data_IF_629259634217
#
_entry.id   IF_629259634217
#
_cell.length_a   1.000
_cell.length_b   1.000
_cell.length_c   1.000
_cell.angle_alpha   90.00
_cell.angle_beta   90.00
_cell.angle_gamma   90.00
#
_symmetry.space_group_name_H-M   'P 1'
#
loop_
_entity.id
_entity.type
_entity.pdbx_description
1 polymer ?
#
# COMPACT_ATOMS: atom_id res chain seq x y z
N UNK A 1 22.97 -11.32 -2.29
CA UNK A 1 21.50 -10.42 -2.35
C UNK A 1 22.25 -8.93 -2.67
N UNK A 2 21.17 -8.07 -2.95
CA UNK A 2 21.41 -6.68 -3.09
C UNK A 2 20.44 -5.83 -2.53
N UNK A 3 20.93 -4.35 -1.83
CA UNK A 3 19.86 -3.50 -1.88
C UNK A 3 20.15 -2.23 -2.08
N UNK A 4 18.49 -1.31 -2.50
CA UNK A 4 19.31 -0.37 -2.65
C UNK A 4 19.05 0.52 -1.70
N UNK A 5 19.68 0.95 -1.35
CA UNK A 5 20.31 2.34 -0.32
C UNK A 5 20.13 4.06 -0.58
N UNK A 6 18.17 4.27 0.28
CA UNK A 6 18.37 5.87 0.03
C UNK A 6 19.40 6.89 1.16
N UNK A 7 20.62 7.01 0.81
CA UNK A 7 21.13 7.62 1.45
C UNK A 7 21.24 9.36 1.33
N UNK A 8 21.45 10.03 2.57
CA UNK A 8 21.55 11.75 2.11
C UNK A 8 22.92 11.82 2.05
N UNK A 9 23.17 12.21 0.75
CA UNK A 9 24.35 12.38 0.18
C UNK A 9 25.11 13.96 0.50
N UNK A 10 24.20 14.74 -0.25
CA UNK A 10 24.22 16.27 -0.32
C UNK A 10 23.57 17.22 0.70
N UNK A 11 23.39 17.33 2.05
CA UNK A 11 22.50 17.71 3.09
C UNK A 11 22.15 19.30 2.74
N UNK A 12 23.17 20.41 2.08
CA UNK A 12 23.47 20.91 1.82
C UNK A 12 22.60 21.38 0.55
N UNK A 13 22.30 20.82 -0.04
CA UNK A 13 21.26 21.59 -1.84
C UNK A 13 19.66 21.23 -1.81
N UNK A 14 19.21 21.60 -2.96
CA UNK A 14 17.79 21.61 -2.44
C UNK A 14 16.81 20.67 -2.23
N UNK A 15 16.01 20.60 -1.77
CA UNK A 15 15.46 19.25 -0.93
C UNK A 15 15.60 18.20 -1.54
N UNK A 16 14.97 18.24 -2.94
CA UNK A 16 14.91 17.16 -4.44
C UNK A 16 16.31 16.43 -4.63
N UNK A 17 16.95 17.12 -4.31
CA UNK A 17 19.03 16.83 -4.43
C UNK A 17 19.67 16.22 -3.73
N UNK A 18 19.21 16.22 -2.43
CA UNK A 18 19.86 16.06 -1.06
C UNK A 18 20.42 14.68 -0.80
N UNK A 19 19.12 13.38 -1.59
CA UNK A 19 19.22 12.29 -1.72
C UNK A 19 19.98 11.00 -3.04
N UNK A 20 21.11 10.43 -2.72
CA UNK A 20 21.13 9.48 -3.49
C UNK A 20 20.41 8.06 -3.39
N UNK A 21 20.77 7.04 -4.20
CA UNK A 21 20.33 5.94 -4.27
C UNK A 21 21.61 5.04 -4.60
N UNK A 22 21.84 3.87 -3.75
CA UNK A 22 23.37 3.05 -3.54
C UNK A 22 22.80 1.76 -3.53
N UNK A 23 23.32 0.95 -4.89
CA UNK A 23 23.63 -0.62 -4.67
C UNK A 23 24.35 -1.14 -3.39
N UNK A 24 23.93 -1.31 -2.66
CA UNK A 24 24.75 -2.58 -1.37
C UNK A 24 24.59 -3.35 -1.19
N UNK A 25 25.50 -4.70 -1.65
CA UNK A 25 26.05 -5.95 -1.37
C UNK A 25 25.48 -6.34 0.22
N UNK A 26 24.48 -7.38 0.79
CA UNK A 26 24.41 -7.58 1.77
C UNK A 26 25.24 -7.82 3.27
N UNK A 27 26.18 -8.81 2.56
CA UNK A 27 27.29 -9.03 3.04
C UNK A 27 28.49 -8.22 2.72
N UNK A 28 28.10 -7.01 2.64
CA UNK A 28 29.38 -6.15 2.71
C UNK A 28 29.56 -5.28 4.39
N UNK A 29 30.89 -5.45 4.72
CA UNK A 29 31.80 -4.87 5.80
C UNK A 29 30.78 -4.01 6.68
N UNK A 30 29.83 -4.12 7.85
CA UNK A 30 29.10 -3.06 8.33
C UNK A 30 27.86 -2.96 8.23
N UNK A 31 27.38 -3.61 7.27
CA UNK A 31 26.27 -4.17 7.59
C UNK A 31 25.40 -5.07 8.54
N UNK A 32 24.64 -4.28 9.54
CA UNK A 32 24.33 -5.10 10.55
C UNK A 32 23.19 -5.14 10.51
N UNK A 33 22.06 -6.69 10.41
CA UNK A 33 20.64 -6.73 10.47
C UNK A 33 20.76 -7.17 12.06
N UNK A 34 19.82 -6.50 12.48
CA UNK A 34 19.41 -6.23 14.25
C UNK A 34 17.93 -6.80 14.46
N UNK A 35 17.55 -7.58 13.41
CA UNK A 35 16.24 -8.29 13.95
C UNK A 35 15.29 -7.28 13.24
N UNK A 36 13.71 -8.37 13.09
CA UNK A 36 12.63 -8.15 12.27
C UNK A 36 11.60 -7.24 13.41
N UNK A 37 11.42 -6.77 12.21
CA UNK A 37 10.09 -5.55 12.27
C UNK A 37 9.04 -6.34 12.73
N UNK A 38 8.08 -6.37 13.56
CA UNK A 38 7.05 -6.84 13.83
C UNK A 38 6.03 -5.95 13.29
N UNK A 39 4.69 -6.54 12.78
CA UNK A 39 3.50 -5.61 12.09
C UNK A 39 2.42 -6.31 12.91
N UNK A 40 1.14 -5.73 13.62
CA UNK A 40 0.39 -6.36 14.09
C UNK A 40 0.59 -7.60 15.01
N UNK A 41 2.19 -7.43 15.28
CA UNK A 41 2.48 -8.93 16.03
C UNK A 41 3.42 -9.83 15.19
N UNK A 42 3.21 -9.82 14.04
CA UNK A 42 3.73 -10.30 13.00
C UNK A 42 4.87 -10.42 12.50
N UNK A 43 6.34 -11.28 12.31
CA UNK A 43 7.23 -10.48 11.47
C UNK A 43 6.93 -10.95 9.74
N UNK A 44 6.48 -11.64 9.50
CA UNK A 44 5.81 -12.24 8.21
C UNK A 44 7.24 -12.93 7.39
N UNK A 45 7.87 -13.53 8.10
CA UNK A 45 9.07 -14.62 7.49
C UNK A 45 8.46 -15.10 6.13
N UNK A 46 9.14 -15.43 5.14
CA UNK A 46 10.63 -14.85 4.73
C UNK A 46 10.32 -13.41 4.33
N UNK A 47 9.47 -12.62 4.34
CA UNK A 47 9.40 -12.04 3.62
C UNK A 47 8.83 -10.32 4.24
N UNK A 48 9.22 -10.45 5.45
CA UNK A 48 9.31 -9.51 6.33
C UNK A 48 10.20 -8.23 6.04
N UNK A 49 9.73 -7.28 7.29
CA UNK A 49 11.27 -5.68 7.26
C UNK A 49 12.12 -6.32 8.17
N UNK A 50 13.16 -5.88 7.86
CA UNK A 50 14.27 -5.96 8.87
C UNK A 50 14.47 -4.73 9.72
N UNK A 51 15.36 -4.72 10.87
CA UNK A 51 15.63 -3.32 11.35
C UNK A 51 16.82 -3.40 11.00
N UNK A 52 17.58 -2.71 9.96
CA UNK A 52 19.01 -2.07 9.53
C UNK A 52 19.88 -1.07 10.24
N UNK A 53 21.64 -1.79 10.12
CA UNK A 53 22.30 -0.77 10.77
C UNK A 53 23.34 -0.60 9.25
N UNK A 54 23.59 0.59 9.67
CA UNK A 54 25.25 0.87 8.43
C UNK A 54 26.06 1.41 9.39
N UNK A 55 27.13 0.72 9.71
CA UNK A 55 28.23 1.33 10.19
C UNK A 55 29.56 1.07 9.70
N UNK A 56 29.65 2.28 8.98
CA UNK A 56 31.11 2.59 8.17
C UNK A 56 31.17 1.95 7.25
N UNK A 57 29.94 1.47 6.76
CA UNK A 57 29.67 0.92 4.71
C UNK A 57 30.57 1.59 3.54
N UNK A 58 31.32 0.51 3.39
CA UNK A 58 31.76 1.04 2.36
C UNK A 58 31.59 0.28 1.02
N UNK A 59 31.42 1.19 -0.36
CA UNK A 59 31.12 0.27 -1.71
C UNK A 59 31.77 1.34 -2.55
N UNK A 60 32.32 0.71 -3.87
CA UNK A 60 32.65 1.62 -5.02
C UNK A 60 31.54 2.76 -5.14
N UNK A 61 32.07 3.52 -5.78
CA UNK A 61 31.58 4.83 -6.26
C UNK A 61 30.50 4.72 -7.42
N UNK A 62 30.70 3.40 -7.93
CA UNK A 62 29.81 2.74 -9.77
C UNK A 62 28.58 2.21 -8.80
N UNK A 63 28.84 2.21 -7.69
CA UNK A 63 27.34 1.07 -7.05
C UNK A 63 26.58 2.71 -7.24
N UNK A 64 26.35 3.99 -7.40
CA UNK A 64 25.50 5.08 -7.31
C UNK A 64 25.08 5.02 -8.70
N UNK A 65 23.44 4.63 -8.16
CA UNK A 65 22.11 4.87 -9.35
C UNK A 65 22.01 6.30 -9.80
N UNK A 66 22.45 6.59 -11.13
CA UNK A 66 22.30 7.76 -11.85
C UNK A 66 23.18 8.78 -11.32
N UNK A 67 24.05 9.02 -10.48
CA UNK A 67 24.54 10.17 -9.74
C UNK A 67 24.17 10.65 -8.66
N UNK A 68 25.00 11.57 -7.73
CA UNK A 68 24.92 11.87 -6.95
C UNK A 68 23.74 12.97 -6.98
N UNK A 69 22.97 13.39 -5.78
CA UNK A 69 21.74 13.85 -5.85
C UNK A 69 20.27 13.71 -6.33
N UNK A 70 20.30 12.43 -6.88
CA UNK A 70 19.22 12.05 -8.04
C UNK A 70 18.35 10.65 -7.45
N UNK A 71 18.28 10.71 -6.37
CA UNK A 71 18.06 9.31 -5.36
C UNK A 71 16.13 9.46 -5.43
N UNK A 72 15.89 10.92 -5.03
CA UNK A 72 14.43 11.67 -5.64
C UNK A 72 14.12 11.00 -6.36
N UNK A 73 14.39 11.54 -7.47
CA UNK A 73 14.55 11.29 -9.27
C UNK A 73 13.60 9.86 -9.40
N UNK A 74 14.73 9.01 -8.68
CA UNK A 74 14.60 7.54 -9.35
C UNK A 74 13.48 6.57 -7.99
N UNK A 75 13.11 7.48 -7.13
CA UNK A 75 11.98 7.11 -6.26
C UNK A 75 11.13 7.24 -6.80
N UNK A 76 10.52 8.59 -7.78
CA UNK A 76 9.22 9.60 -8.29
C UNK A 76 9.56 8.37 -9.47
N UNK A 77 10.06 8.00 -10.44
CA UNK A 77 9.93 7.13 -11.09
C UNK A 77 9.40 5.54 -10.96
N UNK A 78 9.74 5.02 -9.94
CA UNK A 78 8.99 4.03 -9.92
C UNK A 78 7.74 4.05 -8.77
N UNK A 79 7.94 4.80 -7.96
CA UNK A 79 6.82 4.99 -7.20
C UNK A 79 5.06 5.27 -8.06
N UNK A 80 5.07 5.87 -8.91
CA UNK A 80 4.06 6.19 -9.71
C UNK A 80 3.43 5.13 -9.97
N UNK A 81 3.66 4.12 -11.10
CA UNK A 81 3.51 2.89 -11.46
C UNK A 81 3.23 1.54 -10.32
N UNK A 82 3.93 1.62 -9.25
CA UNK A 82 4.06 0.92 -8.12
C UNK A 82 3.02 1.30 -7.08
N UNK A 83 2.63 2.52 -7.34
CA UNK A 83 0.90 2.68 -6.30
C UNK A 83 -0.37 2.42 -7.28
N UNK A 84 -0.29 2.40 -8.50
CA UNK A 84 -1.47 1.67 -9.28
C UNK A 84 -1.41 0.05 -9.10
N UNK A 85 -0.51 -0.11 -9.12
CA UNK A 85 -0.38 -1.59 -9.27
C UNK A 85 -0.32 -2.14 -7.13
N UNK A 86 -0.40 -0.88 -6.33
CA UNK A 86 -0.47 -1.46 -4.64
C UNK A 86 -2.55 -1.44 -4.66
N UNK A 87 -3.11 -0.38 -5.35
CA UNK A 87 -4.28 -0.23 -5.18
C UNK A 87 -4.91 -1.32 -6.22
N UNK A 88 -4.73 -1.51 -7.49
CA UNK A 88 -5.24 -2.87 -8.59
C UNK A 88 -5.39 -4.16 -7.54
N UNK A 89 -4.01 -4.50 -6.74
CA UNK A 89 -3.72 -5.92 -5.79
C UNK A 89 -5.04 -5.49 -4.78
N UNK A 90 -5.15 -4.65 -4.28
CA UNK A 90 -5.56 -4.30 -3.03
C UNK A 90 -7.27 -4.55 -3.39
N UNK A 91 -7.35 -4.34 -4.41
CA UNK A 91 -8.65 -4.42 -5.14
C UNK A 91 -9.50 -5.82 -5.20
N UNK A 92 -8.20 -6.73 -5.79
CA UNK A 92 -8.53 -8.33 -5.23
C UNK A 92 -8.80 -8.84 -3.87
N UNK A 93 -8.11 -8.09 -3.07
CA UNK A 93 -8.21 -8.42 -1.57
C UNK A 93 -9.64 -8.31 -1.47
N UNK A 94 -10.22 -6.86 -1.97
CA UNK A 94 -11.74 -6.18 -1.50
C UNK A 94 -12.37 -7.78 -1.63
N UNK A 95 -12.80 -7.97 -3.58
CA UNK A 95 -13.22 -8.83 -4.07
C UNK A 95 -13.07 -10.56 -3.29
N UNK A 96 -12.00 -10.56 -2.67
CA UNK A 96 -11.76 -11.79 -1.56
C UNK A 96 -12.62 -11.40 -0.30
N UNK A 97 -12.45 -10.71 0.22
CA UNK A 97 -13.14 -10.43 1.34
C UNK A 97 -14.62 -10.21 1.56
N UNK A 98 -15.22 -10.03 0.77
CA UNK A 98 -16.81 -9.56 -0.17
C UNK A 98 -17.21 -11.36 -0.30
N UNK A 99 -16.47 -12.01 -1.47
CA UNK A 99 -16.60 -12.94 -1.15
C UNK A 99 -17.28 -14.02 -0.17
N UNK A 100 -16.03 -13.99 0.49
CA UNK A 100 -16.26 -13.97 2.47
C UNK A 100 -17.27 -13.86 3.08
N UNK A 101 -17.64 -12.63 2.92
CA UNK A 101 -18.28 -12.16 3.54
C UNK A 101 -20.10 -12.76 3.28
N UNK A 102 -20.11 -12.75 1.85
CA UNK A 102 -21.60 -13.25 1.58
C UNK A 102 -21.44 -14.95 1.89
N UNK A 103 -20.86 -15.51 1.47
CA UNK A 103 -20.60 -17.17 2.08
C UNK A 103 -20.70 -16.98 3.52
N UNK A 104 -19.84 -16.08 4.41
CA UNK A 104 -20.83 -16.73 5.71
C UNK A 104 -22.25 -15.95 6.20
N UNK A 105 -22.02 -15.01 5.38
CA UNK A 105 -23.58 -14.87 5.46
C UNK A 105 -24.97 -15.09 5.33
N UNK A 106 -24.61 -16.52 4.02
CA UNK A 106 -25.92 -16.91 3.63
C UNK A 106 -25.35 -18.38 4.51
N UNK A 107 -24.45 -18.48 4.54
CA UNK A 107 -24.19 -19.90 5.61
C UNK A 107 -24.09 -20.27 6.90
N UNK A 108 -24.46 -19.35 7.57
CA UNK A 108 -24.34 -18.94 9.16
C UNK A 108 -25.98 -18.51 9.72
N UNK A 109 -26.68 -19.36 10.28
CA UNK A 109 -27.60 -18.89 10.89
C UNK A 109 -27.59 -18.45 12.57
N UNK A 110 -28.74 -17.15 12.70
CA UNK A 110 -28.62 -16.83 14.32
C UNK A 110 -29.94 -15.95 14.61
N UNK A 111 -30.80 -16.27 15.32
CA UNK A 111 -31.91 -15.96 15.46
C UNK A 111 -32.72 -16.37 14.89
N UNK A 112 -32.94 -17.45 14.02
CA UNK A 112 -33.72 -18.53 13.02
C UNK A 112 -33.34 -18.02 12.25
N UNK A 113 -32.24 -17.12 11.10
CA UNK A 113 -32.76 -16.93 9.96
C UNK A 113 -31.36 -16.82 9.81
N UNK A 114 -30.91 -16.51 8.18
CA UNK A 114 -29.28 -16.44 7.72
C UNK A 114 -28.85 -15.18 7.73
N UNK A 115 -27.41 -14.95 8.23
CA UNK A 115 -27.13 -13.47 8.99
C UNK A 115 -26.94 -12.96 7.88
N UNK A 116 -27.23 -13.02 7.06
CA UNK A 116 -27.18 -11.76 5.77
C UNK A 116 -28.25 -10.72 5.78
N UNK A 117 -29.80 -11.56 6.23
CA UNK A 117 -31.02 -11.15 6.94
C UNK A 117 -30.83 -11.03 7.71
N UNK A 118 -30.12 -10.25 8.42
CA UNK A 118 -29.68 -9.89 10.15
C UNK A 118 -29.38 -7.93 9.60
N UNK A 119 -30.14 -7.37 10.41
CA UNK A 119 -29.40 -5.68 10.34
C UNK A 119 -28.86 -5.41 9.28
N UNK A 120 -27.77 -4.57 8.92
CA UNK A 120 -27.29 -3.85 7.40
C UNK A 120 -26.70 -4.66 6.48
N UNK A 121 -26.80 -6.16 6.72
CA UNK A 121 -25.74 -6.90 6.12
C UNK A 121 -26.01 -6.80 4.63
N UNK A 122 -26.92 -6.73 4.21
CA UNK A 122 -27.32 -6.51 2.64
C UNK A 122 -26.68 -5.32 2.47
N UNK A 123 -26.77 -4.16 3.34
CA UNK A 123 -26.56 -3.08 2.75
C UNK A 123 -24.94 -2.85 2.92
N UNK A 124 -24.33 -3.25 3.82
CA UNK A 124 -22.71 -3.57 3.87
C UNK A 124 -22.20 -4.58 2.77
N UNK A 125 -22.81 -5.48 1.89
CA UNK A 125 -22.70 -6.52 0.83
C UNK A 125 -22.74 -5.52 -0.61
N UNK A 126 -23.91 -4.31 -0.64
CA UNK A 126 -23.96 -3.56 -1.52
C UNK A 126 -23.31 -2.39 -1.64
N UNK A 127 -23.01 -1.96 -0.57
CA UNK A 127 -21.74 -0.83 -0.80
C UNK A 127 -20.22 -1.70 -1.13
N UNK A 128 -20.00 -2.43 -0.71
CA UNK A 128 -18.60 -3.11 -0.44
C UNK A 128 -18.45 -3.26 -2.00
N UNK A 129 -19.77 -3.91 -3.10
CA UNK A 129 -19.88 -4.28 -4.29
C UNK A 129 -19.45 -2.59 -5.06
N UNK A 130 -20.21 -1.46 -4.85
CA UNK A 130 -20.25 -0.36 -5.47
C UNK A 130 -18.63 0.33 -5.24
N UNK A 131 -18.27 0.45 -3.97
CA UNK A 131 -16.86 0.56 -3.48
C UNK A 131 -15.67 -0.06 -4.89
N UNK A 132 -16.04 -1.91 -4.94
CA UNK A 132 -15.03 -2.18 -5.53
C UNK A 132 -14.85 -1.89 -7.06
N UNK A 133 -16.01 -1.56 -7.71
CA UNK A 133 -16.52 -1.12 -9.31
C UNK A 133 -16.12 0.16 -9.23
N UNK A 134 -16.19 0.82 -8.28
CA UNK A 134 -15.41 2.30 -8.21
C UNK A 134 -14.18 2.42 -8.43
N UNK A 135 -13.70 1.55 -7.58
CA UNK A 135 -12.29 1.89 -6.83
C UNK A 135 -12.08 1.31 -8.83
N UNK A 136 -11.76 0.18 -9.53
CA UNK A 136 -11.73 -0.25 -10.11
C UNK A 136 -11.55 0.62 -11.01
N UNK A 137 -12.88 1.05 -11.82
CA UNK A 137 -13.02 2.13 -12.94
C UNK A 137 -11.62 3.14 -12.90
N UNK A 138 -11.21 4.04 -11.28
CA UNK A 138 -10.71 4.82 -11.13
C UNK A 138 -9.33 4.56 -11.19
N UNK A 139 -9.15 3.03 -10.86
CA UNK A 139 -7.52 2.58 -10.85
C UNK A 139 -6.96 2.23 -12.23
N UNK A 140 -7.67 2.07 -13.16
CA UNK A 140 -8.16 2.10 -14.76
C UNK A 140 -7.86 3.08 -15.21
N UNK A 141 -8.74 4.11 -15.06
CA UNK A 141 -8.31 5.70 -15.74
C UNK A 141 -6.83 6.16 -15.16
N UNK A 142 -6.55 5.90 -13.62
CA UNK A 142 -4.99 6.09 -13.18
C UNK A 142 -3.74 5.61 -14.21
N UNK A 143 -4.23 4.32 -14.24
CA UNK A 143 -3.10 3.49 -15.35
C UNK A 143 -3.26 4.15 -16.85
N UNK A 144 -4.72 4.55 -17.42
CA UNK A 144 -4.70 4.92 -18.38
C UNK A 144 -4.16 6.33 -18.50
N UNK A 145 -4.25 7.30 -17.93
CA UNK A 145 -3.51 8.24 -17.63
C UNK A 145 -1.78 8.15 -17.36
N UNK A 146 -1.15 7.56 -16.94
CA UNK A 146 -0.24 7.18 -17.03
C UNK A 146 0.53 6.68 -17.85
N UNK A 147 -0.11 5.61 -19.08
CA UNK A 147 0.34 5.03 -20.43
C UNK A 147 0.47 6.62 -21.23
N UNK A 148 -0.77 7.42 -21.15
CA UNK A 148 -1.20 8.12 -21.67
C UNK A 148 -0.10 9.75 -21.93
N UNK A 149 -0.51 10.20 -20.72
CA UNK A 149 0.43 11.16 -20.21
C UNK A 149 1.32 11.20 -19.57
N UNK A 150 2.03 10.38 -19.14
CA UNK A 150 3.00 9.58 -18.31
C UNK A 150 3.34 10.13 -17.10
N UNK A 151 4.32 9.65 -16.36
CA UNK A 151 4.21 9.59 -14.85
C UNK A 151 3.83 10.82 -14.26
N UNK A 152 4.37 11.96 -14.72
CA UNK A 152 4.40 13.24 -14.04
C UNK A 152 3.07 13.98 -14.08
N UNK A 153 2.57 14.01 -15.21
CA UNK A 153 1.20 14.27 -15.41
C UNK A 153 0.07 13.85 -15.04
N UNK A 154 0.12 12.31 -14.64
CA UNK A 154 -1.24 11.30 -14.12
C UNK A 154 -0.83 11.44 -13.00
N UNK A 155 0.24 11.81 -12.54
CA UNK A 155 0.44 12.66 -10.72
C UNK A 155 -0.72 12.38 -9.67
N UNK A 156 -1.89 13.87 -10.29
CA UNK A 156 -3.06 13.80 -9.62
C UNK A 156 -4.37 12.63 -9.48
N UNK A 157 -4.07 11.63 -10.48
CA UNK A 157 -4.81 10.24 -10.54
C UNK A 157 -4.42 9.50 -9.86
N UNK A 158 -3.03 9.43 -9.80
CA UNK A 158 -2.05 8.63 -9.16
C UNK A 158 -2.71 8.59 -7.53
N UNK A 159 -2.58 9.96 -6.93
CA UNK A 159 -2.74 10.47 -5.35
C UNK A 159 -4.35 10.23 -5.12
N UNK A 160 -5.52 10.19 -6.56
CA UNK A 160 -6.75 10.16 -5.82
C UNK A 160 -6.61 8.94 -5.75
N UNK A 161 -6.31 7.64 -6.16
CA UNK A 161 -6.44 6.15 -6.23
C UNK A 161 -5.83 5.84 -4.79
N UNK A 162 -4.64 6.36 -4.72
CA UNK A 162 -3.72 5.90 -3.85
C UNK A 162 -4.45 6.44 -1.88
N UNK A 163 -5.10 7.84 -2.11
CA UNK A 163 -5.79 8.05 -1.34
C UNK A 163 -7.16 7.43 -1.12
N UNK A 164 -8.05 6.85 -1.66
CA UNK A 164 -9.29 6.16 -1.96
C UNK A 164 -9.30 4.78 -1.56
N UNK A 165 -8.51 4.00 -2.13
CA UNK A 165 -8.61 2.36 -2.38
C UNK A 165 -8.36 1.91 -1.10
N UNK A 166 -6.74 2.18 -0.62
CA UNK A 166 -6.19 1.67 0.70
C UNK A 166 -7.43 1.37 1.79
N UNK A 167 -7.76 2.68 1.99
CA UNK A 167 -9.10 3.25 2.78
C UNK A 167 -10.36 2.43 2.94
N UNK A 168 -10.60 1.84 1.72
CA UNK A 168 -12.17 1.38 1.34
C UNK A 168 -11.55 0.04 1.44
N UNK A 169 -10.48 -0.41 1.24
CA UNK A 169 -10.24 -2.08 0.91
C UNK A 169 -10.00 -2.51 2.87
N UNK A 170 -9.82 -1.38 3.42
CA UNK A 170 -9.88 -1.36 5.15
C UNK A 170 -11.04 -2.10 5.40
N UNK A 171 -12.01 -0.85 5.08
CA UNK A 171 -13.17 -1.21 5.36
C UNK A 171 -14.00 -2.37 5.07
N UNK A 172 -13.64 -2.71 3.79
CA UNK A 172 -14.85 -3.70 3.41
C UNK A 172 -13.80 -5.20 4.11
N UNK A 173 -13.07 -5.21 4.26
CA UNK A 173 -11.76 -6.31 5.34
C UNK A 173 -12.77 -6.47 6.68
N UNK A 174 -12.62 -4.90 6.91
CA UNK A 174 -13.12 -5.14 8.63
C UNK A 174 -14.54 -5.31 8.72
N UNK A 175 -15.19 -4.84 7.81
CA UNK A 175 -16.99 -5.54 7.36
C UNK A 175 -17.08 -7.31 7.61
N UNK A 176 -15.93 -7.60 6.55
CA UNK A 176 -16.22 -8.81 6.42
C UNK A 176 -15.61 -9.90 7.65
N UNK A 177 -14.33 -8.99 8.30
CA UNK A 177 -14.61 -9.90 9.56
C UNK A 177 -15.54 -9.90 10.92
N UNK A 178 -16.00 -8.76 10.63
CA UNK A 178 -17.22 -8.57 11.55
C UNK A 178 -18.34 -9.30 11.53
N UNK A 179 -19.01 -10.09 10.43
CA UNK A 179 -19.61 -10.44 10.00
C UNK A 179 -19.12 -12.43 10.39
N UNK A 180 -17.67 -12.41 9.96
CA UNK A 180 -17.45 -13.47 10.64
C UNK A 180 -17.91 -14.04 12.47
N UNK A 181 -17.23 -12.89 12.88
CA UNK A 181 -16.93 -12.86 14.80
C UNK A 181 -16.15 -13.32 14.52
N UNK A 182 -15.45 -13.70 16.01
CA UNK A 182 -14.19 -14.04 16.50
C UNK A 182 -13.44 -15.17 15.42
N UNK A 183 -14.22 -15.64 14.61
CA UNK A 183 -13.22 -16.29 13.11
C UNK A 183 -12.59 -15.39 12.62
N UNK A 184 -13.12 -14.23 12.11
CA UNK A 184 -12.57 -13.02 11.51
C UNK A 184 -11.06 -12.98 11.85
N UNK A 185 -11.24 -12.74 13.20
CA UNK A 185 -9.94 -12.39 13.32
C UNK A 185 -8.86 -13.44 13.94
N UNK A 186 -9.39 -14.55 13.75
CA UNK A 186 -8.33 -15.84 14.07
C UNK A 186 -7.54 -16.03 12.68
N UNK A 187 -7.23 -17.20 12.16
CA UNK A 187 -6.19 -17.73 11.63
C UNK A 187 -7.03 -19.09 10.49
N UNK A 188 -8.20 -19.28 10.82
CA UNK A 188 -9.47 -20.24 10.58
C UNK A 188 -10.20 -19.18 9.29
N UNK A 189 -9.53 -17.96 9.14
CA UNK A 189 -10.05 -16.93 7.98
C UNK A 189 -8.71 -16.19 7.44
N UNK A 190 -8.60 -15.90 6.35
CA UNK A 190 -7.04 -14.77 5.91
C UNK A 190 -7.63 -13.33 5.84
N UNK A 191 -8.60 -12.90 6.71
CA UNK A 191 -9.24 -11.49 6.90
C UNK A 191 -8.42 -11.02 7.97
N UNK A 192 -7.90 -11.33 8.62
CA UNK A 192 -7.20 -11.07 9.89
C UNK A 192 -5.43 -10.03 9.60
N UNK A 193 -4.69 -11.03 8.52
CA UNK A 193 -3.87 -11.19 7.77
C UNK A 193 -4.18 -10.32 6.49
N UNK A 194 -5.39 -10.12 5.98
CA UNK A 194 -5.83 -9.48 4.79
C UNK A 194 -5.30 -7.60 5.54
N UNK A 195 -6.42 -8.23 6.57
CA UNK A 195 -6.53 -6.40 7.20
C UNK A 195 -5.29 -5.78 7.09
N UNK A 196 -4.52 -6.14 8.18
CA UNK A 196 -3.37 -5.99 8.25
C UNK A 196 -2.12 -5.83 7.00
N UNK A 197 -2.16 -6.37 6.21
CA UNK A 197 -1.48 -5.71 4.84
C UNK A 197 -2.20 -4.85 4.14
N UNK A 198 -3.55 -4.09 4.36
CA UNK A 198 -4.11 -3.39 3.67
C UNK A 198 -4.36 -2.28 4.31
N UNK A 199 -3.65 -1.90 5.84
CA UNK A 199 -3.63 -1.23 6.69
C UNK A 199 -2.08 -0.39 6.39
N UNK A 200 -1.03 -1.15 6.19
CA UNK A 200 0.16 -0.09 5.94
C UNK A 200 0.01 0.38 5.00
N UNK A 201 -0.65 -0.07 3.86
CA UNK A 201 -0.79 0.77 2.77
C UNK A 201 -1.12 2.34 2.63
N UNK A 202 -2.15 2.44 3.54
CA UNK A 202 -2.20 3.63 3.84
C UNK A 202 -1.63 4.90 4.25
N UNK A 203 -0.53 4.33 4.79
CA UNK A 203 0.90 5.04 4.46
C UNK A 203 2.29 4.51 3.65
N UNK A 204 2.52 3.30 3.26
CA UNK A 204 3.85 2.82 2.51
C UNK A 204 2.98 3.60 1.38
N UNK A 205 4.15 3.86 0.29
CA UNK A 205 4.52 4.80 -0.59
C UNK A 205 3.60 6.37 -0.83
N UNK A 206 3.45 6.79 0.52
CA UNK A 206 3.14 8.20 0.62
C UNK A 206 1.59 7.70 1.56
N UNK A 207 1.82 8.27 2.57
CA UNK A 207 0.34 8.49 3.55
C UNK A 207 -0.88 8.94 3.28
N UNK A 208 -2.11 8.78 3.31
CA UNK A 208 -3.06 8.73 2.84
C UNK A 208 -3.39 10.58 2.77
N UNK A 209 -2.61 11.53 4.27
CA UNK A 209 -3.05 12.74 3.82
C UNK A 209 -1.87 13.65 2.53
N UNK A 210 -0.77 12.92 2.48
CA UNK A 210 0.21 13.32 1.33
C UNK A 210 -0.66 13.53 0.20
N UNK A 211 -1.50 12.02 -0.31
CA UNK A 211 -2.10 12.05 -1.45
C UNK A 211 -3.21 12.64 -1.57
N UNK A 212 -4.05 13.09 -0.52
CA UNK A 212 -5.12 14.64 -0.05
C UNK A 212 -4.17 15.81 -0.36
N UNK A 213 -3.54 16.10 0.07
CA UNK A 213 -2.93 17.24 -0.27
C UNK A 213 -2.49 17.68 -1.55
N UNK A 214 -1.88 16.63 -2.40
CA UNK A 214 -2.00 16.55 -3.93
C UNK A 214 -2.99 16.98 -4.93
N UNK A 215 -4.24 16.38 -4.19
CA UNK A 215 -5.60 16.31 -5.11
C UNK A 215 -6.04 17.79 -5.08
N UNK A 216 -6.09 17.93 -3.31
CA UNK A 216 -6.69 19.26 -3.02
C UNK A 216 -5.69 20.59 -3.82
N UNK A 217 -4.98 20.79 -3.78
CA UNK A 217 -3.58 21.68 -4.22
C UNK A 217 -4.10 21.96 -5.75
N UNK A 218 -4.17 20.37 -6.57
CA UNK A 218 -4.12 20.66 -7.74
C UNK A 218 -5.33 20.90 -8.06
N UNK A 219 -6.94 20.97 -7.30
CA UNK A 219 -8.10 21.49 -7.29
C UNK A 219 -7.92 22.56 -6.92
N UNK A 220 -7.58 23.14 -5.97
CA UNK A 220 -7.29 24.90 -6.25
C UNK A 220 -6.95 25.71 -7.04
N UNK A 221 -5.79 25.00 -7.79
CA UNK A 221 -4.62 25.92 -8.67
C UNK A 221 -5.64 25.80 -9.90
N UNK A 222 -6.53 24.94 -10.19
CA UNK A 222 -7.82 24.97 -11.31
C UNK A 222 -8.47 26.26 -10.90
N UNK A 223 -8.69 27.02 -10.29
CA UNK A 223 -9.75 28.08 -9.98
C UNK A 223 -8.67 29.47 -9.76
#
# INVERSE_FOLDING_TARGET
>A
KIMIVMVKSSPNAAAQFQHSQILVPMDTPGVKILGAMSVFGEDHAPRGHMHLRFDNVRVPKDNMLLGEGRGFEISQLRLGPGRIHHCMRSIGQAERALDLMVKRGVSREAFGKPLINLGKNLELVSRARIDIEAMRLMVLKAARAMDVLGNREARVWVSMVKAMVPERVCQIIDQAMQIHGATGISQWTPLAEMYAHQRHLRFADGPDEVHHMVVGRAEITRH
#
